data_IF_506710777219
#
_entry.id   IF_506710777219
#
_cell.length_a   1.000
_cell.length_b   1.000
_cell.length_c   1.000
_cell.angle_alpha   90.00
_cell.angle_beta   90.00
_cell.angle_gamma   90.00
#
_symmetry.space_group_name_H-M   'P 1'
#
loop_
_entity.id
_entity.type
_entity.pdbx_description
1 polymer ?
#
# COMPACT_ATOMS: atom_id res chain seq x y z
N UNK A 1 -3.24 -10.75 -0.53
CA UNK A 1 -3.23 -10.52 0.88
C UNK A 1 -2.45 -11.24 1.06
N UNK A 2 -2.80 -12.51 1.90
CA UNK A 2 -1.99 -13.63 3.05
C UNK A 2 -0.70 -13.55 1.94
N UNK A 3 -0.25 -13.88 0.84
CA UNK A 3 1.07 -14.06 0.09
C UNK A 3 1.75 -12.96 0.42
N UNK A 4 1.38 -11.96 -0.28
CA UNK A 4 1.93 -10.49 -0.11
C UNK A 4 2.46 -9.94 1.74
N UNK A 5 1.47 -10.31 2.02
CA UNK A 5 2.43 -10.15 3.69
C UNK A 5 3.11 -10.85 4.45
N UNK A 6 2.57 -12.21 3.97
CA UNK A 6 3.78 -13.60 4.21
C UNK A 6 4.95 -13.01 3.77
N UNK A 7 5.08 -12.66 2.43
CA UNK A 7 6.62 -12.95 1.85
C UNK A 7 7.31 -11.57 1.84
N UNK A 8 7.13 -10.35 2.69
CA UNK A 8 7.23 -9.27 2.39
C UNK A 8 7.30 -8.76 3.70
N UNK A 9 7.53 -9.28 5.02
CA UNK A 9 8.07 -8.79 5.89
C UNK A 9 9.09 -7.30 5.80
N UNK A 10 8.54 -6.32 5.88
CA UNK A 10 9.86 -5.26 6.42
C UNK A 10 9.17 -4.01 7.65
N UNK A 11 9.99 -3.28 7.70
CA UNK A 11 9.92 -2.10 9.09
C UNK A 11 8.55 -1.57 8.79
N UNK A 12 8.29 -0.80 7.51
CA UNK A 12 7.75 0.13 6.83
C UNK A 12 6.29 -1.11 6.51
N UNK A 13 6.00 -2.06 6.75
CA UNK A 13 4.61 -2.92 6.32
C UNK A 13 3.99 -3.54 7.12
N UNK A 14 2.50 -3.79 7.88
CA UNK A 14 2.09 -4.21 8.84
C UNK A 14 2.49 -5.90 8.70
N UNK A 15 2.82 -6.25 10.04
CA UNK A 15 3.24 -7.24 9.98
C UNK A 15 1.98 -8.47 10.27
N UNK A 16 1.51 -9.33 8.91
CA UNK A 16 1.22 -10.51 9.17
C UNK A 16 0.96 -11.44 10.39
N UNK A 17 0.52 -12.00 11.41
CA UNK A 17 1.13 -12.99 12.15
C UNK A 17 0.04 -14.45 11.62
N UNK A 18 -0.92 -14.30 11.43
CA UNK A 18 -1.79 -15.76 11.09
C UNK A 18 -2.53 -15.54 9.87
N UNK A 19 -3.44 -16.37 9.27
CA UNK A 19 -4.95 -16.23 8.51
C UNK A 19 -5.50 -17.79 8.50
N UNK A 20 -6.84 -17.60 8.84
CA UNK A 20 -7.52 -18.82 8.91
C UNK A 20 -8.48 -18.35 8.28
N UNK A 21 -9.60 -19.58 7.61
CA UNK A 21 -10.71 -19.76 6.94
C UNK A 21 -11.43 -20.17 7.68
N UNK A 22 -12.62 -19.25 7.98
CA UNK A 22 -13.60 -19.66 9.26
C UNK A 22 -14.95 -19.80 8.26
N UNK A 23 -15.26 -20.77 7.87
CA UNK A 23 -16.30 -20.79 7.14
C UNK A 23 -16.31 -20.89 5.19
N UNK A 24 -16.80 -19.67 4.85
CA UNK A 24 -16.53 -19.22 3.76
C UNK A 24 -15.45 -17.60 3.62
N UNK A 25 -15.27 -17.55 5.09
CA UNK A 25 -14.48 -16.65 5.15
C UNK A 25 -12.96 -15.98 5.33
N UNK A 26 -12.38 -15.79 4.30
CA UNK A 26 -10.75 -15.56 5.01
C UNK A 26 -10.49 -14.50 6.27
N UNK A 27 -9.86 -14.52 7.00
CA UNK A 27 -9.59 -13.78 8.55
C UNK A 27 -8.24 -14.08 8.82
N UNK A 28 -7.63 -12.42 8.47
CA UNK A 28 -6.29 -12.19 8.46
C UNK A 28 -5.99 -11.27 9.86
N UNK A 29 -5.12 -12.23 10.24
CA UNK A 29 -4.69 -11.55 12.20
C UNK A 29 -3.62 -10.74 11.79
N UNK A 30 -3.67 -9.70 11.97
CA UNK A 30 -2.26 -8.99 11.77
C UNK A 30 -1.95 -7.78 13.15
N UNK A 31 -0.76 -7.26 13.02
CA UNK A 31 -0.08 -6.47 14.05
C UNK A 31 -1.84 -5.26 14.37
N UNK A 32 -1.95 -4.92 15.45
CA UNK A 32 -2.87 -3.52 15.67
C UNK A 32 -1.67 -2.35 15.78
N UNK A 33 -2.72 -1.60 14.97
CA UNK A 33 -1.50 -0.25 14.62
C UNK A 33 -2.16 1.28 15.57
N UNK A 34 -2.02 1.41 16.62
CA UNK A 34 -2.79 2.18 18.23
C UNK A 34 -3.01 3.85 17.21
N UNK A 35 -2.28 4.07 16.31
CA UNK A 35 -2.04 5.21 16.07
C UNK A 35 -2.47 5.81 15.09
N UNK A 36 -3.89 4.60 14.39
CA UNK A 36 -4.94 5.26 13.81
C UNK A 36 -4.27 4.85 11.84
N UNK A 37 -5.24 5.76 10.98
CA UNK A 37 -4.79 5.88 9.60
C UNK A 37 -4.23 7.55 9.41
N UNK A 38 -3.79 8.04 8.94
CA UNK A 38 -2.83 9.03 8.54
C UNK A 38 -3.94 9.91 7.75
N UNK A 39 -5.03 9.74 7.35
CA UNK A 39 -6.76 10.19 6.71
C UNK A 39 -6.84 11.12 7.81
N UNK A 40 -6.76 10.81 9.43
CA UNK A 40 -7.73 11.10 10.60
C UNK A 40 -6.23 12.33 11.07
N UNK A 41 -5.48 11.99 10.92
CA UNK A 41 -4.01 13.24 10.85
C UNK A 41 -4.77 14.22 9.94
N UNK A 42 -4.37 13.91 9.07
CA UNK A 42 -4.61 15.29 7.80
C UNK A 42 -6.03 15.54 7.56
N UNK A 43 -6.68 15.22 8.46
CA UNK A 43 -7.98 16.06 8.46
C UNK A 43 -8.21 16.65 9.08
N UNK A 44 -7.58 16.74 10.34
CA UNK A 44 -7.91 17.48 11.81
C UNK A 44 -6.61 18.16 11.59
N UNK A 45 -5.42 18.23 11.21
CA UNK A 45 -3.95 19.17 11.50
C UNK A 45 -3.18 19.14 10.00
N UNK A 46 -2.99 20.10 9.78
CA UNK A 46 -1.95 20.41 8.99
C UNK A 46 -0.84 19.67 9.00
N UNK A 47 0.14 18.49 8.63
CA UNK A 47 1.43 18.26 8.76
C UNK A 47 2.62 19.43 8.65
N UNK A 48 3.67 19.44 9.60
CA UNK A 48 4.87 19.72 8.63
C UNK A 48 5.44 19.33 7.81
N UNK A 49 6.40 19.77 6.97
CA UNK A 49 7.32 19.63 5.65
C UNK A 49 8.20 18.15 6.19
N UNK A 50 8.81 18.55 7.54
CA UNK A 50 9.72 17.33 8.38
C UNK A 50 8.51 16.12 8.50
N UNK A 51 7.57 15.58 8.85
CA UNK A 51 6.44 14.70 9.12
C UNK A 51 5.90 14.95 7.55
N UNK A 52 5.74 15.46 6.86
CA UNK A 52 5.47 14.73 5.46
C UNK A 52 7.04 13.90 4.99
N UNK A 53 7.99 14.70 5.12
CA UNK A 53 8.77 14.06 4.42
C UNK A 53 9.22 12.77 5.35
N UNK A 54 9.30 12.17 6.46
CA UNK A 54 9.06 11.04 7.49
C UNK A 54 8.24 10.00 7.04
N UNK A 55 6.90 10.58 7.02
CA UNK A 55 6.06 9.93 6.23
C UNK A 55 6.43 9.29 4.78
N UNK A 56 6.28 10.00 3.45
CA UNK A 56 6.99 9.42 2.65
C UNK A 56 7.99 8.82 2.26
N UNK A 57 8.87 9.18 3.24
CA UNK A 57 9.99 7.98 3.50
C UNK A 57 10.24 7.07 4.00
N UNK A 58 9.50 6.66 4.80
CA UNK A 58 8.53 5.47 5.32
C UNK A 58 8.03 4.33 4.64
N UNK A 59 7.10 5.25 3.71
CA UNK A 59 6.66 4.26 2.40
C UNK A 59 7.15 3.89 1.34
N UNK A 60 8.08 4.87 0.97
CA UNK A 60 9.01 5.01 -0.32
C UNK A 60 9.55 3.47 0.33
N UNK A 61 10.27 3.31 1.58
CA UNK A 61 11.30 1.92 1.95
C UNK A 61 9.91 0.93 1.43
N UNK A 62 9.23 0.80 2.11
CA UNK A 62 8.47 -0.37 2.01
C UNK A 62 7.60 -0.11 0.60
N UNK A 63 7.05 0.70 -0.27
CA UNK A 63 7.63 0.14 -1.70
C UNK A 63 8.47 -0.41 -2.50
N UNK A 64 10.02 -0.13 -2.41
CA UNK A 64 11.41 -0.27 -2.86
C UNK A 64 11.21 -1.89 -2.34
N UNK A 65 10.94 -2.24 -1.56
CA UNK A 65 10.92 -3.88 -0.77
C UNK A 65 9.82 -4.84 -1.96
N UNK A 66 8.93 -4.00 -2.19
CA UNK A 66 7.70 -4.34 -3.02
C UNK A 66 7.87 -4.48 -4.02
N UNK A 67 8.49 -3.72 -4.44
CA UNK A 67 8.93 -3.36 -6.14
C UNK A 67 9.92 -4.10 -6.66
N UNK A 68 10.67 -3.99 -5.30
CA UNK A 68 12.16 -5.23 -6.19
C UNK A 68 11.83 -6.55 -6.21
N UNK A 69 10.56 -7.05 -5.40
CA UNK A 69 9.53 -8.65 -5.74
C UNK A 69 8.78 -8.44 -6.71
N UNK A 70 8.47 -7.49 -7.88
CA UNK A 70 7.64 -7.04 -8.37
C UNK A 70 6.51 -7.28 -7.83
N UNK A 71 6.03 -6.56 -6.97
CA UNK A 71 4.86 -6.73 -6.29
C UNK A 71 4.13 -4.57 -6.35
N UNK A 72 3.17 -4.83 -7.16
CA UNK A 72 2.54 -3.24 -6.84
C UNK A 72 1.78 -3.38 -6.02
N UNK A 73 1.47 -2.01 -5.37
CA UNK A 73 0.79 -1.65 -4.35
C UNK A 73 -0.82 -1.59 -4.67
N UNK A 74 -0.92 -0.66 -5.68
CA UNK A 74 -2.37 -0.17 -6.80
C UNK A 74 -3.32 0.57 -6.21
N UNK A 75 -3.27 0.63 -4.43
CA UNK A 75 -3.93 1.49 -3.73
C UNK A 75 -3.65 2.26 -2.39
N UNK A 76 -2.16 2.88 -2.88
CA UNK A 76 -0.95 3.89 -1.83
C UNK A 76 -2.26 4.65 -1.75
N UNK A 77 -3.34 5.66 -0.88
CA UNK A 77 -3.62 6.26 -0.15
C UNK A 77 -3.46 6.99 1.29
N UNK A 78 -4.06 7.83 2.14
CA UNK A 78 -3.96 8.69 3.56
C UNK A 78 -4.66 7.56 4.63
N UNK A 79 -5.43 6.67 4.04
CA UNK A 79 -6.10 5.44 4.76
C UNK A 79 -5.38 3.84 4.55
N UNK A 80 -4.37 3.58 3.86
CA UNK A 80 -3.89 2.16 3.85
C UNK A 80 -2.17 2.86 4.51
N UNK A 81 -1.97 3.74 5.40
CA UNK A 81 -1.29 4.36 5.58
C UNK A 81 -1.60 4.26 7.67
N UNK A 82 -0.95 3.53 8.18
CA UNK A 82 -1.18 3.24 9.41
C UNK A 82 -0.08 3.33 10.29
N UNK A 83 -0.14 4.42 11.61
CA UNK A 83 0.75 4.94 12.77
C UNK A 83 0.58 3.93 13.42
N UNK A 84 1.85 3.67 14.31
CA UNK A 84 1.62 3.43 15.97
C UNK A 84 2.00 4.05 16.90
N UNK A 85 1.95 3.79 18.28
CA UNK A 85 1.74 4.98 19.12
C UNK A 85 3.13 5.89 19.38
N UNK A 86 3.85 5.20 18.85
CA UNK A 86 5.44 5.38 19.15
C UNK A 86 5.70 6.15 17.36
N UNK A 87 4.81 6.69 16.73
CA UNK A 87 5.07 7.59 15.33
C UNK A 87 5.71 6.73 14.57
N UNK A 88 6.00 5.55 14.29
CA UNK A 88 6.49 4.75 13.25
C UNK A 88 5.49 4.63 12.51
N UNK A 89 5.16 4.48 10.96
CA UNK A 89 4.77 4.58 9.88
C UNK A 89 4.76 3.09 9.35
N UNK A 90 3.39 2.66 8.70
CA UNK A 90 3.58 1.12 8.81
C UNK A 90 2.77 1.34 7.38
N UNK A 91 2.61 0.49 6.06
CA UNK A 91 2.12 0.44 4.51
C UNK A 91 1.27 -0.83 5.24
N UNK A 92 -0.43 -0.56 5.02
CA UNK A 92 -1.45 -1.88 5.15
C UNK A 92 -2.28 -1.57 3.54
N UNK A 93 -3.27 -2.85 3.64
CA UNK A 93 -4.28 -2.57 2.31
C UNK A 93 -3.86 -3.47 0.94
N UNK A 94 -3.02 -4.35 1.43
CA UNK A 94 -2.65 -5.37 0.38
C UNK A 94 -3.61 -6.03 -0.35
N UNK A 95 -4.92 -5.49 -0.47
CA UNK A 95 -5.98 -6.06 -1.07
C UNK A 95 -6.08 -6.36 -2.12
N UNK A 96 -5.57 -4.84 -2.58
CA UNK A 96 -5.53 -4.43 -4.32
C UNK A 96 -4.00 -4.88 -4.68
N UNK A 97 -3.26 -5.65 -4.18
CA UNK A 97 -1.54 -5.65 -5.09
C UNK A 97 -1.76 -6.81 -6.16
N UNK A 98 -0.65 -6.25 -7.21
CA UNK A 98 -0.81 -7.15 -8.08
C UNK A 98 1.18 -7.76 -8.08
N UNK A 99 1.09 -8.76 -8.38
CA UNK A 99 2.50 -9.39 -8.23
C UNK A 99 2.48 -9.75 -10.21
N UNK A 100 3.86 -8.88 -10.50
CA UNK A 100 4.40 -8.80 -11.83
C UNK A 100 5.24 -9.43 -11.82
N UNK A 101 5.06 -10.57 -12.93
CA UNK A 101 6.70 -11.18 -12.88
C UNK A 101 7.03 -11.05 -14.34
N UNK A 102 8.10 -11.78 -15.30
CA UNK A 102 8.74 -11.55 -16.51
C UNK A 102 8.31 -12.09 -17.64
N UNK A 103 7.12 -13.13 -17.58
CA UNK A 103 6.08 -13.23 -18.63
C UNK A 103 5.14 -13.03 -18.70
N UNK A 104 4.52 -12.60 -17.39
CA UNK A 104 3.36 -11.38 -17.55
C UNK A 104 3.62 -9.71 -17.18
N UNK A 105 4.69 -9.12 -17.54
CA UNK A 105 4.97 -7.65 -17.05
C UNK A 105 4.08 -6.94 -16.94
N UNK A 106 2.94 -6.52 -17.77
CA UNK A 106 2.01 -5.86 -17.54
C UNK A 106 0.55 -6.02 -17.19
N UNK A 107 0.17 -5.61 -16.33
CA UNK A 107 -1.77 -5.73 -16.18
C UNK A 107 -2.47 -4.66 -16.88
N UNK A 108 -3.68 -5.74 -16.85
CA UNK A 108 -4.78 -4.53 -18.01
C UNK A 108 -6.11 -5.05 -16.81
N UNK A 109 -6.04 -5.00 -15.86
CA UNK A 109 -7.11 -4.93 -14.45
C UNK A 109 -7.39 -3.37 -14.69
N UNK A 110 -8.97 -2.89 -14.39
CA UNK A 110 -8.75 -1.65 -13.50
C UNK A 110 -9.55 -2.16 -12.39
N UNK A 111 -8.21 -1.33 -11.19
CA UNK A 111 -9.06 -1.41 -9.98
C UNK A 111 -7.69 -0.63 -9.44
N UNK A 112 -8.38 0.02 -8.32
CA UNK A 112 -8.02 1.40 -7.77
C UNK A 112 -9.25 2.54 -7.07
N UNK A 113 -8.87 4.00 -6.51
CA UNK A 113 -10.35 4.66 -6.29
C UNK A 113 -10.26 5.61 -7.40
N UNK A 114 -11.20 6.02 -8.03
CA UNK A 114 -11.40 6.55 -9.02
C UNK A 114 -10.54 8.08 -9.42
N UNK A 115 -10.29 8.65 -8.19
CA UNK A 115 -9.79 9.77 -8.03
C UNK A 115 -8.55 10.05 -7.94
N UNK A 116 -7.76 8.56 -7.83
CA UNK A 116 -6.18 8.80 -7.44
C UNK A 116 -5.68 7.98 -8.96
N UNK A 117 -6.49 7.90 -9.71
CA UNK A 117 -5.86 6.88 -11.36
C UNK A 117 -5.51 8.05 -12.41
N UNK A 118 -4.17 7.40 -12.70
CA UNK A 118 -3.48 8.09 -13.74
C UNK A 118 -4.46 7.86 -14.81
N UNK A 119 -4.13 8.90 -16.00
CA UNK A 119 -4.89 8.94 -17.27
C UNK A 119 -4.81 7.68 -18.23
N UNK A 120 -3.70 7.08 -17.97
CA UNK A 120 -3.69 5.96 -18.85
C UNK A 120 -4.23 4.37 -18.14
N UNK A 121 -4.34 4.62 -16.96
CA UNK A 121 -5.64 3.54 -16.29
C UNK A 121 -6.92 3.79 -16.54
N UNK A 122 -7.28 4.68 -16.79
CA UNK A 122 -8.52 5.07 -17.22
C UNK A 122 -8.88 4.86 -18.74
N UNK A 123 -7.43 5.17 -19.70
CA UNK A 123 -7.67 4.77 -20.74
C UNK A 123 -7.50 3.50 -21.18
N UNK A 124 -7.44 2.14 -20.08
CA UNK A 124 -6.85 0.88 -20.49
C UNK A 124 -5.70 0.39 -21.19
N UNK A 125 -4.96 1.43 -21.42
CA UNK A 125 -3.86 0.52 -21.85
C UNK A 125 -2.84 0.11 -21.45
N UNK A 126 -1.83 -0.80 -21.26
CA UNK A 126 -1.36 -1.61 -20.82
C UNK A 126 0.18 -0.92 -20.12
N UNK A 127 -0.03 -0.83 -19.02
CA UNK A 127 0.84 0.06 -17.93
C UNK A 127 1.99 -0.90 -16.90
N UNK A 128 2.69 -0.22 -16.47
CA UNK A 128 4.37 -0.84 -15.66
C UNK A 128 4.34 0.01 -14.25
N UNK A 129 5.11 -0.25 -13.62
CA UNK A 129 5.51 0.39 -12.25
C UNK A 129 5.84 2.17 -12.16
N UNK A 130 5.55 2.53 -13.46
CA UNK A 130 5.11 3.86 -13.41
C UNK A 130 4.09 4.67 -12.91
N UNK A 131 3.14 3.72 -13.15
CA UNK A 131 1.86 4.38 -12.32
C UNK A 131 1.86 4.97 -10.96
N UNK A 132 2.55 4.75 -10.38
CA UNK A 132 2.96 5.18 -8.68
C UNK A 132 3.38 6.59 -8.87
N UNK A 133 3.72 7.17 -9.98
CA UNK A 133 4.58 8.62 -9.90
C UNK A 133 3.52 9.45 -10.22
N UNK A 134 2.09 9.15 -10.72
CA UNK A 134 1.03 10.24 -11.42
C UNK A 134 0.32 10.24 -10.23
N UNK A 135 0.40 9.56 -9.17
CA UNK A 135 -1.03 10.21 -8.29
C UNK A 135 -0.12 11.26 -7.39
N UNK A 136 0.67 11.98 -7.38
CA UNK A 136 1.54 12.85 -6.53
C UNK A 136 1.39 14.10 -6.89
N UNK A 137 0.51 14.63 -7.96
CA UNK A 137 0.09 15.79 -8.34
C UNK A 137 -0.90 16.24 -8.06
#
# INVERSE_FOLDING_TARGET
QVVIMRDHQHENVVEMYNSYLVGDELWVVMEFLEGGALTDIVTHTRMSEEQIAAVCRSVLRALAVLHAQGVIHRDIKSDSILLTHDGRVKLSDFGFCAQVNKEVPRRKSLVGTPYWMAPELISRLPYGPEVGLGAWG
#
